data_IF_722735467645
#
_entry.id   IF_722735467645
#
_cell.length_a   1.000
_cell.length_b   1.000
_cell.length_c   1.000
_cell.angle_alpha   90.00
_cell.angle_beta   90.00
_cell.angle_gamma   90.00
#
_symmetry.space_group_name_H-M   'P 1'
#
loop_
_entity.id
_entity.type
_entity.pdbx_description
1 polymer ?
#
# COMPACT_ATOMS: atom_id res chain seq x y z
N UNK A 1 3.01 -10.72 9.30
CA UNK A 1 2.91 -9.20 8.58
C UNK A 1 3.38 -8.92 7.34
N UNK A 2 2.05 -8.34 6.92
CA UNK A 2 2.26 -8.17 5.38
C UNK A 2 1.84 -6.83 5.41
N UNK A 3 3.11 -6.03 4.55
CA UNK A 3 3.49 -4.57 4.42
C UNK A 3 2.55 -3.92 3.95
N UNK A 4 2.25 -2.50 3.67
CA UNK A 4 1.65 -1.10 3.32
C UNK A 4 2.71 -0.55 2.06
N UNK A 5 1.81 0.15 1.38
CA UNK A 5 2.54 0.51 0.17
C UNK A 5 3.45 2.06 0.80
N UNK A 6 4.89 1.93 0.17
CA UNK A 6 6.06 2.83 1.03
C UNK A 6 6.94 1.37 1.03
N UNK A 7 7.08 0.30 1.21
CA UNK A 7 8.10 -0.68 1.37
C UNK A 7 8.49 -0.99 0.18
N UNK A 8 7.96 -1.18 -0.88
CA UNK A 8 8.52 -1.14 -2.47
C UNK A 8 9.91 -0.27 -2.77
N UNK A 9 10.59 -1.34 -3.65
CA UNK A 9 11.99 -0.39 -4.13
C UNK A 9 12.26 -1.22 -5.44
N UNK A 10 12.77 -0.62 -7.11
CA UNK A 10 13.26 -1.14 -7.92
C UNK A 10 13.98 -2.76 -7.64
N UNK A 11 14.36 -3.35 -7.98
CA UNK A 11 14.64 -4.65 -7.46
C UNK A 11 14.92 -5.79 -6.20
N UNK A 12 13.87 -4.80 -5.91
CA UNK A 12 13.52 -5.72 -4.44
C UNK A 12 13.12 -7.06 -4.95
N UNK A 13 13.87 -7.92 -4.18
CA UNK A 13 13.70 -9.66 -4.22
C UNK A 13 14.30 -10.03 -5.40
N UNK A 14 15.34 -9.64 -6.23
CA UNK A 14 15.67 -10.43 -6.84
C UNK A 14 16.54 -11.04 -7.15
N UNK A 15 17.17 -11.11 -5.81
CA UNK A 15 17.79 -12.42 -5.47
C UNK A 15 17.64 -13.27 -5.32
N UNK A 16 16.05 -13.52 -4.22
CA UNK A 16 15.33 -14.43 -4.32
C UNK A 16 14.82 -15.04 -5.75
N UNK A 17 14.53 -14.27 -6.46
CA UNK A 17 13.75 -14.66 -7.64
C UNK A 17 15.00 -15.29 -8.47
N UNK A 18 16.39 -14.97 -8.40
CA UNK A 18 17.30 -15.31 -9.04
C UNK A 18 17.52 -16.92 -8.75
N UNK A 19 17.37 -17.46 -7.02
CA UNK A 19 17.99 -18.66 -6.71
C UNK A 19 17.10 -19.24 -5.83
N UNK A 20 15.94 -18.83 -6.29
CA UNK A 20 14.84 -19.47 -5.23
C UNK A 20 13.37 -19.99 -6.02
N UNK A 21 13.22 -20.90 -6.70
CA UNK A 21 12.23 -21.43 -7.78
C UNK A 21 11.18 -21.69 -7.41
N UNK A 22 10.66 -21.61 -6.23
CA UNK A 22 9.52 -21.62 -5.44
C UNK A 22 8.72 -20.21 -5.65
N UNK A 23 9.99 -19.32 -5.41
CA UNK A 23 9.28 -17.65 -4.85
C UNK A 23 9.62 -17.17 -6.42
N UNK A 24 10.49 -17.54 -7.62
CA UNK A 24 10.45 -17.57 -9.43
C UNK A 24 9.13 -17.99 -9.36
N UNK A 25 8.85 -19.34 -9.29
CA UNK A 25 7.54 -18.89 -10.17
C UNK A 25 5.91 -18.77 -9.46
N UNK A 26 6.25 -18.18 -8.19
CA UNK A 26 5.09 -17.30 -7.81
C UNK A 26 4.82 -16.00 -8.46
N UNK A 27 6.13 -15.38 -8.53
CA UNK A 27 6.46 -14.16 -9.00
C UNK A 27 5.55 -14.38 -11.07
N UNK A 28 6.69 -15.52 -11.25
CA UNK A 28 6.00 -15.65 -12.85
C UNK A 28 4.24 -15.49 -13.04
N UNK A 29 3.74 -16.79 -11.87
CA UNK A 29 2.40 -17.03 -11.97
C UNK A 29 1.69 -15.80 -11.81
N UNK A 30 2.26 -15.11 -11.21
CA UNK A 30 1.52 -13.51 -10.69
C UNK A 30 1.88 -12.56 -11.90
N UNK A 31 2.73 -12.82 -12.33
CA UNK A 31 3.10 -11.66 -13.76
C UNK A 31 2.05 -12.49 -15.03
N UNK A 32 1.99 -13.95 -15.11
CA UNK A 32 0.63 -14.51 -16.23
C UNK A 32 -0.76 -13.86 -16.02
N UNK A 33 -0.55 -14.10 -14.48
CA UNK A 33 -2.36 -13.50 -14.18
C UNK A 33 -2.14 -12.18 -14.69
N UNK A 34 -1.77 -10.87 -14.23
CA UNK A 34 -1.52 -9.79 -14.70
C UNK A 34 -1.09 -9.54 -16.31
N UNK A 35 -0.83 -10.07 -16.95
CA UNK A 35 -0.53 -9.76 -18.39
C UNK A 35 -1.39 -8.96 -19.35
N UNK A 36 -2.83 -9.36 -19.11
CA UNK A 36 -3.28 -8.50 -19.83
C UNK A 36 -4.20 -7.41 -18.64
N UNK A 37 -3.52 -7.11 -17.48
CA UNK A 37 -3.93 -6.18 -16.67
C UNK A 37 -3.13 -4.98 -16.50
N UNK A 38 -2.01 -4.98 -16.36
CA UNK A 38 -1.05 -3.79 -16.18
C UNK A 38 -0.32 -3.71 -17.48
N UNK A 39 -0.20 -2.56 -18.04
CA UNK A 39 0.50 -1.96 -19.46
C UNK A 39 2.25 -2.24 -19.82
N UNK A 40 2.78 -2.74 -18.41
CA UNK A 40 4.24 -3.08 -18.16
C UNK A 40 4.18 -4.59 -17.78
N UNK A 41 4.99 -5.49 -17.95
CA UNK A 41 4.79 -6.69 -17.67
C UNK A 41 5.90 -6.40 -15.96
N UNK A 42 5.02 -7.40 -15.16
CA UNK A 42 4.94 -7.17 -13.73
C UNK A 42 6.77 -7.34 -13.32
N UNK A 43 7.56 -8.03 -13.91
CA UNK A 43 9.03 -8.28 -13.74
C UNK A 43 9.90 -6.79 -14.52
N UNK A 44 9.34 -6.54 -16.10
CA UNK A 44 10.08 -4.88 -15.45
C UNK A 44 9.69 -4.23 -14.77
N UNK A 45 8.44 -4.26 -14.41
CA UNK A 45 8.37 -3.51 -12.67
C UNK A 45 9.26 -3.58 -11.58
N UNK A 46 9.56 -4.47 -11.41
CA UNK A 46 9.87 -5.12 -9.93
C UNK A 46 11.40 -5.14 -10.43
N UNK A 47 11.99 -5.70 -11.39
CA UNK A 47 13.61 -6.14 -11.80
C UNK A 47 13.86 -5.61 -12.93
N UNK A 48 13.95 -4.27 -13.15
CA UNK A 48 13.67 -3.32 -14.06
C UNK A 48 15.78 -3.25 -14.59
N UNK A 49 15.71 -3.15 -16.00
CA UNK A 49 17.15 -2.85 -16.41
C UNK A 49 18.09 -1.62 -16.03
N UNK A 50 17.22 -0.76 -15.35
CA UNK A 50 17.69 0.40 -14.77
C UNK A 50 16.67 1.27 -13.98
N UNK A 51 17.27 0.80 -12.62
CA UNK A 51 16.40 1.28 -11.32
C UNK A 51 15.48 2.69 -11.91
N UNK A 52 15.78 3.60 -12.89
CA UNK A 52 15.26 5.00 -12.70
C UNK A 52 14.07 5.32 -13.37
N UNK A 53 14.22 3.83 -14.29
CA UNK A 53 13.14 3.91 -15.29
C UNK A 53 12.27 2.97 -14.40
N UNK A 54 11.71 1.91 -13.33
CA UNK A 54 10.55 1.65 -12.79
C UNK A 54 9.93 2.59 -12.28
N UNK A 55 8.50 2.42 -12.91
CA UNK A 55 7.39 2.79 -12.59
C UNK A 55 6.52 2.18 -11.04
N UNK A 56 7.59 1.33 -10.22
CA UNK A 56 6.89 0.59 -8.83
C UNK A 56 6.23 1.61 -7.82
N UNK A 57 6.76 3.14 -7.79
CA UNK A 57 6.24 3.86 -6.97
C UNK A 57 4.69 4.31 -7.36
N UNK A 58 4.49 4.11 -8.39
CA UNK A 58 3.40 4.82 -9.39
C UNK A 58 2.52 3.78 -8.72
N UNK A 59 0.86 4.00 -8.02
CA UNK A 59 0.04 2.91 -7.25
C UNK A 59 -0.38 1.98 -7.84
N UNK A 60 -0.58 2.10 -9.49
CA UNK A 60 -1.05 1.56 -10.28
C UNK A 60 -0.50 -0.21 -10.16
N UNK A 61 0.88 0.29 -10.05
CA UNK A 61 2.37 -0.73 -10.53
C UNK A 61 2.79 -1.13 -8.94
N UNK A 62 2.42 -0.25 -7.50
CA UNK A 62 2.78 -0.46 -6.40
C UNK A 62 1.92 -1.68 -6.02
N UNK A 63 0.73 -1.42 -5.84
CA UNK A 63 0.04 -2.29 -5.27
C UNK A 63 0.08 -3.71 -5.84
N UNK A 64 0.28 -3.92 -6.87
CA UNK A 64 -0.42 -5.65 -7.35
C UNK A 64 1.47 -5.58 -7.48
N UNK A 65 2.25 -5.33 -7.00
CA UNK A 65 4.00 -5.42 -7.41
C UNK A 65 4.18 -6.36 -5.95
N UNK A 66 3.61 -5.28 -4.76
CA UNK A 66 3.93 -5.72 -3.16
C UNK A 66 3.37 -7.54 -2.86
N UNK A 67 1.85 -6.81 -3.74
CA UNK A 67 1.05 -8.21 -3.35
C UNK A 67 2.01 -9.44 -3.61
N UNK A 68 2.19 -9.46 -5.20
CA UNK A 68 2.76 -10.63 -5.58
C UNK A 68 4.12 -11.28 -5.03
N UNK A 69 4.87 -10.33 -4.22
CA UNK A 69 6.41 -10.09 -3.72
C UNK A 69 5.91 -10.86 -2.48
N UNK A 70 5.11 -10.19 -1.59
CA UNK A 70 4.41 -10.75 -0.31
C UNK A 70 3.68 -12.20 -0.35
N UNK A 71 3.03 -12.70 -1.58
CA UNK A 71 2.66 -14.29 -1.54
C UNK A 71 3.69 -14.36 -2.19
N UNK A 72 4.43 -14.67 -3.33
CA UNK A 72 5.40 -15.10 -3.20
C UNK A 72 6.63 -15.27 -2.01
N UNK A 73 6.72 -14.49 -1.11
CA UNK A 73 7.51 -14.80 0.38
C UNK A 73 6.84 -15.87 1.29
N UNK A 74 5.59 -15.84 0.84
CA UNK A 74 4.61 -16.81 1.74
C UNK A 74 4.71 -18.50 1.49
N UNK A 75 5.07 -18.20 -0.26
CA UNK A 75 4.82 -19.29 -0.72
C UNK A 75 6.26 -20.14 -0.30
N UNK A 76 7.03 -19.43 -0.67
CA UNK A 76 8.79 -19.93 0.24
C UNK A 76 8.55 -20.17 1.21
N UNK A 77 8.08 -19.50 2.30
CA UNK A 77 7.87 -19.96 3.79
C UNK A 77 6.98 -21.78 3.98
N UNK A 78 6.30 -21.61 2.97
CA UNK A 78 5.21 -22.71 3.24
C UNK A 78 6.52 -23.74 2.35
N UNK A 79 7.03 -23.92 1.41
CA UNK A 79 7.87 -24.75 0.75
C UNK A 79 8.92 -25.37 1.95
N UNK A 80 9.04 -24.77 2.67
CA UNK A 80 9.92 -24.98 3.94
C UNK A 80 9.48 -25.33 5.36
N UNK A 81 8.15 -25.90 5.07
CA UNK A 81 7.49 -26.31 6.09
C UNK A 81 6.71 -25.66 7.27
N UNK A 82 7.11 -23.99 7.01
CA UNK A 82 6.74 -22.93 7.92
C UNK A 82 5.17 -22.00 7.70
N UNK A 83 4.11 -22.85 8.27
CA UNK A 83 3.29 -22.52 8.11
C UNK A 83 2.72 -21.44 9.03
N UNK A 84 1.88 -20.21 8.60
CA UNK A 84 1.37 -18.76 9.61
C UNK A 84 0.17 -19.12 10.20
N UNK A 85 0.62 -19.08 11.19
CA UNK A 85 -1.13 -19.04 12.19
C UNK A 85 -1.82 -18.20 12.32
N UNK A 86 -1.27 -17.03 12.14
CA UNK A 86 -2.13 -15.63 12.45
C UNK A 86 -1.19 -14.70 11.20
N UNK A 87 -2.38 -14.42 10.53
CA UNK A 87 -1.71 -13.10 9.34
C UNK A 87 -2.45 -11.71 9.87
N UNK A 88 -1.75 -10.35 9.41
CA UNK A 88 -1.86 -9.54 9.32
C UNK A 88 -1.61 -8.11 8.14
N UNK A 89 -2.57 -7.54 8.05
CA UNK A 89 -1.38 -6.75 7.01
C UNK A 89 -2.25 -5.63 6.93
N UNK A 90 -1.43 -4.59 6.52
CA UNK A 90 -1.49 -3.16 6.85
C UNK A 90 -1.67 -2.57 5.33
N UNK A 91 -2.83 -1.70 5.13
CA UNK A 91 -3.39 -1.88 3.84
C UNK A 91 -3.71 -2.44 2.65
N UNK A 92 -2.70 -2.67 1.74
CA UNK A 92 -2.24 -3.30 0.56
C UNK A 92 -2.27 -4.98 0.91
N UNK A 93 -1.07 -4.67 2.34
CA UNK A 93 -0.94 -5.90 3.08
C UNK A 93 -2.56 -6.16 3.49
N UNK A 94 -3.49 -6.47 3.61
CA UNK A 94 -4.57 -7.03 4.01
C UNK A 94 -5.38 -7.57 3.08
N UNK A 95 -5.07 -7.27 1.87
CA UNK A 95 -5.25 -8.20 0.58
C UNK A 95 -4.05 -9.37 0.41
N UNK A 96 -3.26 -9.10 0.94
CA UNK A 96 -1.98 -10.26 0.97
C UNK A 96 -2.63 -11.25 2.18
N UNK A 97 -3.06 -10.74 3.33
CA UNK A 97 -3.05 -11.19 4.67
C UNK A 97 -4.81 -12.14 4.19
N UNK A 98 -5.68 -11.59 3.73
CA UNK A 98 -6.87 -12.19 3.68
C UNK A 98 -6.51 -13.32 2.41
N UNK A 99 -5.67 -13.44 1.17
CA UNK A 99 -5.50 -14.00 0.39
C UNK A 99 -4.90 -15.76 0.89
N UNK A 100 -3.53 -15.42 1.88
CA UNK A 100 -3.28 -16.53 2.80
C UNK A 100 -3.87 -16.84 3.68
N UNK A 101 -5.24 -16.52 3.83
CA UNK A 101 -5.96 -16.62 5.24
C UNK A 101 -6.95 -17.92 4.20
N UNK A 102 -7.12 -18.02 2.68
CA UNK A 102 -7.96 -18.27 2.07
C UNK A 102 -9.41 -18.00 1.70
N UNK A 103 -9.10 -16.31 2.15
CA UNK A 103 -10.97 -15.80 1.74
C UNK A 103 -11.08 -15.90 0.15
N UNK A 104 -9.94 -15.46 -0.33
CA UNK A 104 -10.44 -15.35 -1.96
C UNK A 104 -9.20 -15.89 -2.24
N UNK A 105 -9.25 -16.22 -3.70
CA UNK A 105 -7.95 -17.55 -4.33
C UNK A 105 -6.78 -16.24 -4.66
N UNK A 106 -6.13 -16.81 -5.22
CA UNK A 106 -4.34 -15.60 -5.38
C UNK A 106 -4.75 -15.24 -6.93
N UNK A 107 -5.23 -15.51 -7.80
CA UNK A 107 -5.97 -14.69 -8.97
C UNK A 107 -7.13 -14.16 -8.74
N UNK A 108 -7.96 -13.51 -8.19
CA UNK A 108 -9.00 -12.62 -7.56
C UNK A 108 -8.52 -11.45 -7.09
N UNK A 109 -7.75 -11.99 -5.80
CA UNK A 109 -7.32 -11.13 -5.25
C UNK A 109 -6.02 -10.09 -5.80
N UNK A 110 -5.89 -10.52 -7.16
CA UNK A 110 -4.01 -10.30 -7.37
C UNK A 110 -5.05 -9.34 -8.67
N UNK A 111 -6.17 -9.88 -9.24
CA UNK A 111 -6.72 -8.69 -10.07
C UNK A 111 -7.29 -7.91 -9.40
N UNK A 112 -7.92 -8.20 -8.35
CA UNK A 112 -8.45 -6.69 -7.56
C UNK A 112 -7.88 -5.85 -7.21
N UNK A 113 -6.35 -5.87 -6.16
CA UNK A 113 -5.22 -5.40 -5.97
C UNK A 113 -5.00 -4.44 -7.42
N UNK A 114 -5.08 -5.20 -8.70
CA UNK A 114 -4.48 -4.10 -9.71
C UNK A 114 -5.40 -3.34 -9.89
N UNK A 115 -6.82 -3.75 -10.08
CA UNK A 115 -7.94 -2.68 -10.36
C UNK A 115 -8.03 -1.83 -9.30
N UNK A 116 -8.01 -2.10 -7.99
CA UNK A 116 -7.77 -1.10 -7.15
C UNK A 116 -6.52 0.03 -7.16
N UNK A 117 -5.53 -0.36 -7.44
CA UNK A 117 -4.04 0.24 -7.66
C UNK A 117 -5.02 1.43 -8.95
N UNK A 118 -5.16 0.93 -10.02
CA UNK A 118 -5.57 1.74 -11.44
C UNK A 118 -6.46 2.53 -11.13
N UNK A 119 -7.58 2.56 -9.97
CA UNK A 119 -8.51 3.11 -9.85
C UNK A 119 -8.05 4.40 -9.42
N UNK A 120 -7.24 4.18 -8.16
CA UNK A 120 -6.82 4.84 -7.39
C UNK A 120 -5.52 5.68 -8.15
N UNK A 121 -5.18 5.10 -9.20
CA UNK A 121 -3.95 6.29 -9.97
C UNK A 121 -4.76 7.23 -10.82
N UNK A 122 -5.55 6.82 -10.89
CA UNK A 122 -6.89 7.90 -11.78
C UNK A 122 -7.31 9.16 -11.12
N UNK A 123 -7.38 9.12 -9.69
CA UNK A 123 -7.72 9.88 -8.55
C UNK A 123 -7.24 11.29 -8.80
N UNK A 124 -7.78 12.67 -8.70
CA UNK A 124 -7.33 13.90 -8.77
C UNK A 124 -5.70 13.58 -7.83
N UNK A 125 -5.06 14.26 -8.26
CA UNK A 125 -3.39 13.99 -7.21
C UNK A 125 -4.12 15.90 -6.66
N UNK A 126 -3.64 16.09 -5.43
CA UNK A 126 -3.47 17.35 -4.74
C UNK A 126 -4.16 17.22 -3.11
N UNK A 127 -4.04 16.14 -3.16
CA UNK A 127 -4.16 14.97 -1.46
C UNK A 127 -2.81 15.28 -0.69
N UNK A 128 -2.93 15.21 0.44
CA UNK A 128 -1.72 14.84 1.32
C UNK A 128 -2.25 14.32 2.76
N UNK A 129 -0.96 13.29 2.88
CA UNK A 129 -0.98 12.73 4.59
C UNK A 129 0.79 12.82 5.10
N UNK A 130 0.22 13.08 6.56
CA UNK A 130 1.21 13.45 7.39
C UNK A 130 0.96 11.96 8.91
N UNK A 131 1.91 11.92 8.99
CA UNK A 131 2.28 10.74 10.30
C UNK A 131 2.48 12.13 11.64
N UNK A 132 1.47 11.57 12.80
CA UNK A 132 1.33 12.82 13.93
C UNK A 132 1.73 11.54 15.31
N UNK A 133 2.65 12.20 15.51
CA UNK A 133 3.26 11.57 17.03
C UNK A 133 2.50 11.30 18.17
N UNK A 134 1.42 11.48 18.31
CA UNK A 134 0.53 11.72 19.41
C UNK A 134 -0.84 10.26 18.77
N UNK A 135 -1.64 9.90 20.19
CA UNK A 135 -2.76 8.79 20.37
C UNK A 135 -3.92 9.19 19.17
N UNK A 136 -4.48 8.39 18.73
CA UNK A 136 -5.63 8.77 18.10
C UNK A 136 -6.63 9.40 18.73
N UNK A 137 -6.82 9.32 20.20
CA UNK A 137 -7.71 10.66 21.48
C UNK A 137 -7.68 12.04 20.94
N UNK A 138 -6.45 11.97 21.18
CA UNK A 138 -5.80 13.33 20.72
C UNK A 138 -5.43 14.00 19.17
N UNK A 139 -5.48 13.90 18.46
CA UNK A 139 -5.81 13.52 16.90
C UNK A 139 -7.24 13.64 16.22
N UNK A 140 -8.00 13.29 16.70
CA UNK A 140 -9.47 13.38 16.01
C UNK A 140 -10.45 14.12 16.40
N UNK A 141 -10.32 14.58 17.82
CA UNK A 141 -10.74 16.41 17.92
C UNK A 141 -10.19 17.26 17.03
N UNK A 142 -8.91 17.55 16.20
CA UNK A 142 -8.51 17.62 15.54
C UNK A 142 -8.89 17.94 14.23
N UNK A 143 -9.93 17.32 13.62
CA UNK A 143 -10.64 16.93 12.66
C UNK A 143 -12.23 17.21 12.53
N UNK A 144 -12.62 17.72 13.63
CA UNK A 144 -13.97 18.23 13.83
C UNK A 144 -14.37 19.18 12.88
N UNK A 145 -15.65 18.99 12.16
CA UNK A 145 -16.19 20.03 11.32
C UNK A 145 -15.47 20.18 10.13
N UNK A 146 -14.49 19.20 9.74
CA UNK A 146 -13.81 19.17 8.33
C UNK A 146 -13.30 17.70 7.83
N UNK A 147 -14.01 16.78 8.39
CA UNK A 147 -14.21 15.49 8.05
C UNK A 147 -15.09 15.13 7.04
N UNK A 148 -15.10 15.89 6.03
CA UNK A 148 -15.60 15.43 4.56
C UNK A 148 -14.23 16.31 3.68
N UNK A 149 -13.25 16.71 4.49
CA UNK A 149 -11.90 16.54 3.49
C UNK A 149 -11.14 15.93 4.09
N UNK A 150 -10.52 15.53 5.16
CA UNK A 150 -9.45 14.19 6.23
C UNK A 150 -9.96 13.55 6.96
N UNK A 151 -9.46 12.48 6.90
CA UNK A 151 -9.75 11.24 8.17
C UNK A 151 -8.33 10.93 8.82
N UNK A 152 -8.79 10.51 9.58
CA UNK A 152 -7.72 9.59 10.11
C UNK A 152 -7.47 8.17 9.10
N UNK A 153 -5.96 8.01 8.82
CA UNK A 153 -5.93 6.63 7.52
C UNK A 153 -5.50 5.52 8.31
N UNK A 154 -4.93 5.92 9.06
CA UNK A 154 -4.23 4.52 9.61
C UNK A 154 -4.13 5.02 11.93
N UNK A 155 -3.94 3.84 12.75
CA UNK A 155 -3.21 3.85 13.85
C UNK A 155 -2.29 3.13 13.90
N UNK A 156 -0.71 3.62 13.40
CA UNK A 156 0.22 2.82 13.70
C UNK A 156 0.30 2.28 14.84
N UNK A 157 0.32 3.42 15.81
CA UNK A 157 0.70 2.52 17.52
C UNK A 157 -0.15 3.56 18.61
N UNK A 158 0.47 3.49 20.20
CA UNK A 158 -0.08 4.32 21.34
C UNK A 158 -0.42 6.09 20.77
N UNK A 159 1.18 6.01 19.93
CA UNK A 159 1.72 7.52 19.70
C UNK A 159 2.20 7.62 18.61
N UNK A 160 0.77 6.94 17.50
CA UNK A 160 1.61 7.12 15.94
C UNK A 160 -0.31 7.08 15.44
N UNK A 161 -0.32 8.25 14.74
CA UNK A 161 -1.43 8.29 13.96
C UNK A 161 -1.24 8.79 12.98
N UNK A 162 -2.17 8.32 11.48
CA UNK A 162 -1.16 8.78 10.10
C UNK A 162 -3.25 9.66 9.88
N UNK A 163 -2.84 10.88 9.05
CA UNK A 163 -3.85 11.56 8.71
C UNK A 163 -3.67 11.90 7.45
N UNK A 164 -4.64 11.92 6.31
CA UNK A 164 -5.28 11.86 4.98
C UNK A 164 -5.99 12.89 4.25
N UNK A 165 -5.50 13.39 3.31
CA UNK A 165 -7.04 14.64 2.88
C UNK A 165 -6.49 15.22 2.15
N UNK A 166 -7.29 16.51 1.67
CA UNK A 166 -6.67 17.76 1.21
C UNK A 166 -5.50 18.68 1.59
N UNK A 167 -4.66 18.91 0.58
CA UNK A 167 -3.66 19.67 1.05
C UNK A 167 -4.02 20.77 2.10
N UNK A 168 -5.23 21.77 2.00
CA UNK A 168 -5.41 22.07 3.13
C UNK A 168 -5.82 21.71 4.54
N UNK A 169 -6.73 21.01 4.36
CA UNK A 169 -7.26 20.30 5.70
C UNK A 169 -6.18 19.55 6.18
N UNK A 170 -4.95 19.10 5.80
CA UNK A 170 -3.93 18.36 6.42
C UNK A 170 -2.97 19.78 6.69
N UNK A 171 -2.85 20.87 6.00
CA UNK A 171 -2.41 21.69 6.51
C UNK A 171 -2.83 22.71 8.12
N UNK A 172 -4.38 22.21 7.90
CA UNK A 172 -4.91 23.30 8.84
C UNK A 172 -4.51 22.34 10.47
N UNK A 173 -4.33 21.24 10.08
CA UNK A 173 -4.12 19.96 11.28
C UNK A 173 -3.01 20.00 12.02
N UNK A 174 -1.56 20.41 10.47
CA UNK A 174 -0.48 19.98 10.82
C UNK A 174 -0.21 21.71 12.07
N UNK A 175 -0.69 22.83 11.63
CA UNK A 175 -0.58 23.67 12.26
C UNK A 175 -1.04 23.49 13.92
N UNK A 176 -1.99 23.07 14.14
CA UNK A 176 -2.98 22.53 15.30
C UNK A 176 -2.10 21.63 16.28
N UNK A 177 -1.26 20.94 15.72
CA UNK A 177 -0.54 19.76 16.36
C UNK A 177 0.99 20.66 16.20
N UNK A 178 1.39 21.30 15.60
CA UNK A 178 2.76 22.58 15.91
C UNK A 178 2.54 22.81 17.45
N UNK A 179 1.32 23.54 17.24
CA UNK A 179 1.23 25.00 18.30
C UNK A 179 0.68 24.11 19.86
N UNK A 180 0.45 22.59 19.21
CA UNK A 180 0.29 22.15 20.86
C UNK A 180 1.89 20.98 21.25
N UNK A 181 2.43 21.69 19.97
CA UNK A 181 4.11 21.03 20.75
C UNK A 181 4.39 19.61 20.36
N UNK A 182 3.65 19.07 19.24
CA UNK A 182 3.17 17.74 18.91
C UNK A 182 4.09 17.59 17.47
N UNK A 183 4.64 16.85 17.57
CA UNK A 183 5.53 16.60 15.84
C UNK A 183 4.91 15.58 15.11
N UNK A 184 4.77 16.01 13.79
CA UNK A 184 4.55 15.62 12.82
C UNK A 184 5.28 15.24 11.52
N UNK A 185 5.45 14.41 10.59
CA UNK A 185 5.67 14.34 9.32
C UNK A 185 5.22 14.16 8.68
N UNK A 186 5.12 14.62 6.98
CA UNK A 186 4.15 14.91 5.91
C UNK A 186 4.97 13.34 5.12
N UNK A 187 4.12 12.93 4.97
CA UNK A 187 5.13 11.72 3.70
C UNK A 187 4.83 11.80 2.48
N UNK A 188 5.49 10.76 1.81
CA UNK A 188 6.12 11.39 0.58
C UNK A 188 4.59 10.38 -0.23
N UNK A 189 4.04 10.88 -0.70
CA UNK A 189 2.94 10.06 -1.24
C UNK A 189 2.10 10.55 -2.46
N UNK A 190 1.51 9.93 -3.46
CA UNK A 190 1.31 10.19 -5.16
C UNK A 190 -0.53 10.95 -4.65
N UNK A 191 -1.41 10.51 -3.54
CA UNK A 191 -2.69 10.65 -3.38
C UNK A 191 -2.78 10.55 -1.65
N UNK A 192 -3.77 11.30 -1.50
CA UNK A 192 -4.28 10.53 -0.28
C UNK A 192 -4.57 9.86 0.19
N UNK A 193 -4.21 8.23 -0.04
CA UNK A 193 -5.08 7.04 0.51
C UNK A 193 -5.73 7.40 1.69
N UNK A 194 -6.89 6.37 1.73
CA UNK A 194 -7.79 6.26 3.04
C UNK A 194 -8.12 7.30 3.54
N UNK A 195 -8.85 8.62 2.34
CA UNK A 195 -9.29 9.25 2.69
C UNK A 195 -10.85 9.71 2.00
N UNK A 196 -11.95 11.05 2.28
CA UNK A 196 -12.56 10.81 1.59
C UNK A 196 -12.18 10.96 -0.05
N UNK A 197 -11.11 11.80 -0.41
CA UNK A 197 -11.10 11.84 -1.76
C UNK A 197 -10.76 10.52 -2.46
N UNK A 198 -10.90 9.13 -1.88
CA UNK A 198 -11.44 8.27 -2.47
C UNK A 198 -12.81 7.78 -2.71
N UNK A 199 -13.38 8.68 -2.52
CA UNK A 199 -14.95 8.25 -2.95
C UNK A 199 -15.59 8.25 -4.17
N UNK A 200 -14.61 9.24 -5.01
CA UNK A 200 -15.14 8.90 -6.63
C UNK A 200 -14.61 7.23 -7.14
N UNK A 201 -13.95 6.85 -6.83
CA UNK A 201 -13.77 4.98 -6.92
C UNK A 201 -14.52 4.47 -6.45
N UNK A 202 -15.48 4.28 -5.06
CA UNK A 202 -16.31 3.34 -4.53
C UNK A 202 -17.53 2.98 -5.26
N UNK A 203 -17.67 3.75 -6.30
CA UNK A 203 -18.80 2.93 -7.25
C UNK A 203 -18.51 2.54 -8.80
N UNK A 204 -16.95 2.28 -8.76
CA UNK A 204 -16.80 1.58 -9.90
C UNK A 204 -16.71 0.03 -9.67
#
# INVERSE_FOLDING_TARGET
LCTGQGAQYPGMTRGLYESEPVFAASIDESARILKDVLELPLQDVLYPKDDATSPISETAYTQPALFAVEYAMAELWRSWGIEPSIVVGHSIGEYVAACLAGVMSHEDALRLVAERGRLMQHLPTGGAMAAIFAPEDQVAPMLAGIESEIAIAGVNGSEETVISGTLAAVDTVLKAVESKGIMARRLTVSHAFHSPLLDPMLGA
#
